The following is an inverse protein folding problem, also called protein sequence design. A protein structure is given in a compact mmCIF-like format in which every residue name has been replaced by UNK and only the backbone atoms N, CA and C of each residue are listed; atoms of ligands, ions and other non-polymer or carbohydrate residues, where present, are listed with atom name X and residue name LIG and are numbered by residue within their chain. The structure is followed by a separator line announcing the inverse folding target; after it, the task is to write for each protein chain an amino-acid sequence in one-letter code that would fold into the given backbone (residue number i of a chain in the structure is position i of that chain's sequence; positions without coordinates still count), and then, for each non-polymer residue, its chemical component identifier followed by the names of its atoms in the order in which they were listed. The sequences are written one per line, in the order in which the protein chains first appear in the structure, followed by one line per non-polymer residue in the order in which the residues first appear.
data_IF_304005950706
#
_entry.id   IF_304005950706
#
_cell.length_a   1.000
_cell.length_b   1.000
_cell.length_c   1.000
_cell.angle_alpha   90.00
_cell.angle_beta   90.00
_cell.angle_gamma   90.00
#
_symmetry.space_group_name_H-M   'P 1'
#
loop_
_entity.id
_entity.type
_entity.pdbx_description
1 polymer ?
#
# COMPACT_ATOMS: atom_id res chain seq x y z
N UNK A 1 -20.85 -6.60 -16.55
CA UNK A 1 -19.51 -5.87 -15.91
C UNK A 1 -20.05 -6.66 -14.67
N UNK A 2 -18.93 -7.06 -14.08
CA UNK A 2 -18.39 -7.69 -12.72
C UNK A 2 -18.24 -7.27 -11.65
N UNK A 3 -17.98 -6.19 -11.89
CA UNK A 3 -17.32 -5.36 -10.89
C UNK A 3 -18.54 -4.89 -9.75
N UNK A 4 -19.71 -4.23 -10.39
CA UNK A 4 -20.76 -3.48 -9.81
C UNK A 4 -21.31 -4.83 -9.16
N UNK A 5 -21.06 -5.62 -9.16
CA UNK A 5 -22.15 -7.04 -8.06
C UNK A 5 -21.12 -7.32 -6.99
N UNK A 6 -20.01 -7.28 -6.76
CA UNK A 6 -19.25 -7.08 -6.02
C UNK A 6 -18.70 -6.15 -5.23
N UNK A 7 -19.45 -4.98 -5.02
CA UNK A 7 -19.32 -3.83 -4.15
C UNK A 7 -20.56 -3.62 -3.20
N UNK A 8 -21.16 -5.29 -3.21
CA UNK A 8 -22.51 -5.36 -2.12
C UNK A 8 -21.98 -6.00 -0.66
N UNK A 9 -20.79 -5.97 -1.01
CA UNK A 9 -20.21 -6.86 0.67
C UNK A 9 -20.00 -5.87 1.53
N UNK A 10 -20.06 -4.21 1.05
CA UNK A 10 -20.35 -3.56 2.06
C UNK A 10 -21.28 -3.23 3.56
N UNK A 11 -21.29 -4.63 4.12
CA UNK A 11 -21.95 -4.70 5.30
C UNK A 11 -21.89 -3.48 6.60
N UNK A 12 -20.58 -3.30 6.10
CA UNK A 12 -19.99 -2.50 7.66
C UNK A 12 -19.02 -1.32 6.78
N UNK A 13 -19.75 0.32 7.09
CA UNK A 13 -19.09 1.49 6.72
C UNK A 13 -17.57 1.45 7.40
N UNK A 14 -17.16 0.59 8.43
CA UNK A 14 -15.81 1.08 9.07
C UNK A 14 -14.98 -0.21 7.83
N UNK A 15 -15.54 -0.92 7.41
CA UNK A 15 -14.53 -1.81 6.27
C UNK A 15 -14.60 -0.95 4.73
N UNK A 16 -15.68 -0.29 4.47
CA UNK A 16 -15.73 0.50 3.17
C UNK A 16 -14.64 1.25 3.45
N UNK A 17 -14.27 1.96 4.48
CA UNK A 17 -13.48 2.85 4.55
C UNK A 17 -12.10 2.20 4.64
N UNK A 18 -11.85 1.62 5.69
CA UNK A 18 -10.35 0.84 5.37
C UNK A 18 -10.17 -0.11 4.25
N UNK A 19 -10.74 -0.58 3.32
CA UNK A 19 -10.90 -0.53 2.06
C UNK A 19 -10.72 0.68 0.86
N UNK A 20 -11.25 1.51 1.27
CA UNK A 20 -10.89 2.76 0.36
C UNK A 20 -9.83 3.32 0.94
N UNK A 21 -8.72 3.16 1.86
CA UNK A 21 -7.81 3.82 2.72
C UNK A 21 -6.76 2.58 1.97
N UNK A 22 -6.72 1.17 1.85
CA UNK A 22 -6.01 0.54 1.36
C UNK A 22 -5.90 0.61 -0.72
N UNK A 23 -6.87 0.68 -1.32
CA UNK A 23 -7.30 1.47 -2.55
C UNK A 23 -6.35 2.90 -2.63
N UNK A 24 -6.94 3.86 -1.96
CA UNK A 24 -6.29 4.85 -2.25
C UNK A 24 -4.59 4.89 -2.36
N UNK A 25 -3.77 4.16 -0.95
CA UNK A 25 -2.27 3.61 -0.97
C UNK A 25 -1.68 3.14 -2.33
N UNK A 26 -2.54 2.18 -3.07
CA UNK A 26 -2.33 1.61 -4.09
C UNK A 26 -2.44 2.11 -5.17
N UNK A 27 -2.88 3.15 -5.48
CA UNK A 27 -3.33 4.10 -6.74
C UNK A 27 -2.22 5.39 -6.61
N UNK A 28 -1.82 5.46 -4.83
CA UNK A 28 -0.82 6.45 -5.24
C UNK A 28 0.71 5.77 -5.21
N UNK A 29 0.87 4.53 -5.03
CA UNK A 29 2.06 4.09 -5.33
C UNK A 29 2.25 4.12 -7.06
N UNK A 30 1.31 3.47 -7.74
CA UNK A 30 1.33 3.60 -9.12
C UNK A 30 0.94 5.08 -9.86
N UNK A 31 0.80 5.96 -9.38
CA UNK A 31 0.87 7.34 -9.56
C UNK A 31 2.30 7.79 -9.59
N UNK A 32 3.37 7.41 -9.12
CA UNK A 32 4.76 7.13 -8.51
C UNK A 32 5.69 6.34 -9.34
N UNK A 33 4.95 5.30 -10.23
CA UNK A 33 5.81 4.75 -11.16
C UNK A 33 6.50 3.67 -10.67
N UNK A 34 5.94 3.25 -8.71
CA UNK A 34 6.21 2.36 -8.17
C UNK A 34 4.97 1.33 -7.96
N UNK A 35 5.80 -0.23 -8.21
CA UNK A 35 4.90 -1.64 -7.77
C UNK A 35 4.35 -1.50 -6.56
N UNK A 36 3.04 -1.37 -6.55
CA UNK A 36 2.59 -1.35 -5.35
C UNK A 36 2.67 -2.13 -4.32
N UNK A 37 2.97 -4.03 -4.82
CA UNK A 37 3.41 -5.06 -3.90
C UNK A 37 4.91 -5.00 -2.94
N UNK A 38 5.26 -4.47 -3.33
CA UNK A 38 6.71 -4.13 -3.33
C UNK A 38 6.82 -2.96 -1.75
N UNK A 39 6.74 -2.01 -2.52
CA UNK A 39 6.13 -0.89 -1.82
C UNK A 39 5.19 -1.18 -0.54
N UNK A 40 4.39 -1.85 -0.16
CA UNK A 40 3.27 -2.23 0.90
C UNK A 40 4.14 -3.00 1.83
N UNK A 41 4.96 -4.33 0.97
CA UNK A 41 5.33 -5.04 1.78
C UNK A 41 6.64 -4.80 2.29
N UNK A 42 7.43 -3.71 2.19
CA UNK A 42 8.33 -3.12 2.92
C UNK A 42 8.01 -2.27 3.82
N UNK A 43 7.04 -1.31 3.33
CA UNK A 43 6.15 -0.28 4.60
C UNK A 43 5.85 -1.39 5.59
N UNK A 44 5.06 -2.46 5.33
CA UNK A 44 4.42 -2.95 6.46
C UNK A 44 5.80 -3.90 7.25
N UNK A 45 7.02 -4.58 6.99
CA UNK A 45 7.88 -5.19 7.46
C UNK A 45 8.55 -3.64 8.08
N UNK A 46 9.24 -2.64 7.61
CA UNK A 46 9.45 -1.35 8.26
C UNK A 46 8.81 -1.47 9.74
N UNK A 47 7.45 -0.98 9.66
CA UNK A 47 6.66 -0.64 10.55
C UNK A 47 6.68 -1.64 11.87
N UNK A 48 6.66 -2.96 11.35
CA UNK A 48 6.67 -4.01 12.05
C UNK A 48 7.66 -3.98 13.10
N UNK A 49 8.48 -3.70 12.24
CA UNK A 49 10.02 -3.59 13.49
C UNK A 49 10.65 -2.39 13.75
N UNK A 50 9.04 -1.66 14.23
CA UNK A 50 9.34 -0.12 15.52
C UNK A 50 10.03 1.13 14.15
N UNK A 51 9.80 1.01 12.85
CA UNK A 51 10.37 2.53 12.33
C UNK A 51 9.71 3.70 13.26
N UNK A 52 10.86 4.32 13.24
CA UNK A 52 10.82 5.53 14.03
C UNK A 52 9.70 6.58 13.23
N UNK A 53 8.51 6.74 14.21
CA UNK A 53 7.84 7.97 13.93
C UNK A 53 7.96 9.03 13.04
N UNK A 54 9.33 9.51 13.83
CA UNK A 54 9.94 10.83 12.80
C UNK A 54 10.50 10.42 11.39
N UNK A 55 10.60 9.31 11.22
CA UNK A 55 11.06 9.35 9.69
C UNK A 55 9.94 8.59 8.76
N UNK A 56 8.92 8.85 8.99
CA UNK A 56 7.73 8.49 8.06
C UNK A 56 7.67 8.76 6.54
N UNK A 57 8.19 10.23 6.44
CA UNK A 57 8.56 11.20 5.37
C UNK A 57 9.68 10.08 4.00
N UNK A 58 10.18 9.32 4.46
CA UNK A 58 10.89 8.06 4.28
C UNK A 58 10.09 7.08 3.40
N UNK A 59 8.83 6.63 3.87
CA UNK A 59 8.22 5.82 3.44
C UNK A 59 7.17 6.04 2.63
N UNK A 60 7.11 7.55 2.29
CA UNK A 60 6.27 7.81 1.25
C UNK A 60 6.74 7.85 0.06
N UNK A 61 5.30 7.36 -0.77
CA UNK A 61 5.66 6.76 -1.80
C UNK A 61 6.88 7.58 -3.03
N UNK A 62 7.04 9.06 -2.67
CA UNK A 62 7.61 9.76 -3.21
C UNK A 62 9.40 9.59 -3.24
N UNK A 63 9.25 9.06 -2.25
CA UNK A 63 10.94 9.34 -1.19
C UNK A 63 11.02 7.82 -0.73
N UNK A 64 10.45 6.64 -1.44
CA UNK A 64 10.63 5.20 -1.40
C UNK A 64 12.00 4.72 -2.13
N UNK A 65 12.56 4.21 -1.50
CA UNK A 65 13.63 3.25 -2.81
C UNK A 65 13.54 1.95 -2.83
N UNK A 66 13.46 1.20 -3.32
CA UNK A 66 12.99 -0.08 -3.82
C UNK A 66 14.74 -1.01 -2.81
N UNK A 67 14.65 -1.50 -2.36
CA UNK A 67 15.39 -2.66 -2.24
C UNK A 67 15.72 -3.59 -3.21
N UNK A 68 16.95 -4.37 -2.94
CA UNK A 68 17.08 -5.37 -3.64
C UNK A 68 16.21 -6.43 -3.74
N UNK A 69 16.35 -6.52 -1.97
CA UNK A 69 15.03 -7.96 -1.79
C UNK A 69 13.99 -7.64 -2.14
N UNK A 70 13.01 -6.39 -2.18
CA UNK A 70 11.85 -6.10 -2.40
C UNK A 70 11.44 -6.48 -4.10
N UNK A 71 12.51 -5.86 -4.70
CA UNK A 71 12.36 -6.02 -6.47
C UNK A 71 12.26 -7.95 -6.75
N UNK A 72 13.24 -8.55 -6.36
CA UNK A 72 12.93 -9.88 -6.85
C UNK A 72 11.66 -10.82 -5.73
N UNK A 73 11.43 -10.28 -4.99
CA UNK A 73 9.74 -10.77 -4.83
C UNK A 73 8.71 -10.68 -5.69
N UNK A 74 8.51 -9.25 -5.92
CA UNK A 74 7.70 -8.84 -7.06
C UNK A 74 7.50 -9.31 -8.63
N UNK A 75 8.90 -9.99 -8.92
CA UNK A 75 9.45 -10.56 -10.06
C UNK A 75 8.94 -12.40 -10.42
#
# INVERSE_FOLDING_TARGET
AIGRKNWIFAGSKAGGERAAAIYSVIETAKLNGIEPQAYIADVIEKIAGDWPATRWDELMPWNWQPSEQDVAQAA
#
